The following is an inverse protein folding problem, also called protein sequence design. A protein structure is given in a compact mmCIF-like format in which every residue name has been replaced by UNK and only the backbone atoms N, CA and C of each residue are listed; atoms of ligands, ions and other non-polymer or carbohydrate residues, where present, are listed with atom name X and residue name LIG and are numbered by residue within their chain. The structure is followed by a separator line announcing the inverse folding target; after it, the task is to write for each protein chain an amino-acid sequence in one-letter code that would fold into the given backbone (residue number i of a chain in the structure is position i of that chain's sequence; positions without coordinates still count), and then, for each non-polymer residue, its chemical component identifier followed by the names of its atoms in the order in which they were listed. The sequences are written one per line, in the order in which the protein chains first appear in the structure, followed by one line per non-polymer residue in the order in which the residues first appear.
data_IF_536717040575
#
_entry.id   IF_536717040575
#
_cell.length_a   1.000
_cell.length_b   1.000
_cell.length_c   1.000
_cell.angle_alpha   90.00
_cell.angle_beta   90.00
_cell.angle_gamma   90.00
#
_symmetry.space_group_name_H-M   'P 1'
#
loop_
_entity.id
_entity.type
_entity.pdbx_description
1 polymer ?
#
# COMPACT_ATOMS: atom_id res chain seq x y z
N UNK A 1 7.07 0.36 21.65
CA UNK A 1 7.01 -1.15 20.62
C UNK A 1 7.31 0.04 19.57
N UNK A 2 8.54 -0.63 18.80
CA UNK A 2 8.86 0.43 18.06
C UNK A 2 7.77 0.25 16.54
N UNK A 3 7.25 1.56 16.23
CA UNK A 3 6.38 1.95 15.25
C UNK A 3 7.46 1.57 13.57
N UNK A 4 7.22 0.72 13.26
CA UNK A 4 8.47 1.11 11.43
C UNK A 4 7.45 1.98 10.83
N UNK A 5 8.13 2.90 10.27
CA UNK A 5 7.54 3.98 9.70
C UNK A 5 8.62 3.68 8.10
N UNK A 6 7.94 3.34 7.27
CA UNK A 6 8.59 3.30 5.46
C UNK A 6 8.46 4.60 5.22
N UNK A 7 9.29 5.31 4.18
CA UNK A 7 9.02 6.71 3.82
C UNK A 7 9.18 6.53 2.02
N UNK A 8 8.78 7.07 1.60
CA UNK A 8 8.54 7.44 0.16
C UNK A 8 9.76 8.47 -0.14
N UNK A 9 11.29 8.09 -1.27
CA UNK A 9 11.82 9.23 -0.94
C UNK A 9 12.02 10.32 -1.71
N UNK A 10 12.45 11.69 -1.75
CA UNK A 10 12.66 12.99 -2.18
C UNK A 10 13.98 13.02 -2.39
N UNK A 11 14.81 13.16 -3.82
CA UNK A 11 16.02 13.01 -4.12
C UNK A 11 16.91 13.10 -4.81
N UNK A 12 17.95 13.40 -5.66
CA UNK A 12 18.38 12.59 -7.12
C UNK A 12 18.35 11.45 -6.81
N UNK A 13 18.50 10.71 -6.17
CA UNK A 13 18.33 9.10 -6.40
C UNK A 13 17.48 8.81 -6.88
N UNK A 14 17.31 7.68 -8.19
CA UNK A 14 16.36 7.21 -8.39
C UNK A 14 15.22 6.36 -7.27
N UNK A 15 15.63 5.76 -6.42
CA UNK A 15 14.81 5.09 -5.33
C UNK A 15 15.71 5.22 -3.96
N UNK A 16 15.24 4.72 -3.07
CA UNK A 16 15.92 4.34 -2.10
C UNK A 16 15.84 2.66 -1.70
N UNK A 17 16.85 2.04 -2.07
CA UNK A 17 16.88 0.88 -1.94
C UNK A 17 16.88 -0.35 -0.93
N UNK A 18 17.44 0.47 0.26
CA UNK A 18 17.39 0.19 2.24
C UNK A 18 15.90 0.19 2.37
N UNK A 19 14.74 1.48 2.30
CA UNK A 19 13.51 1.47 2.51
C UNK A 19 12.61 0.17 2.05
N UNK A 20 13.38 -0.23 0.43
CA UNK A 20 12.42 -1.47 -0.32
C UNK A 20 12.34 -2.68 0.32
N UNK A 21 13.78 -2.75 0.56
CA UNK A 21 14.47 -3.85 1.11
C UNK A 21 13.69 -4.58 2.65
N UNK A 22 13.36 -3.22 2.83
CA UNK A 22 13.07 -3.61 4.80
C UNK A 22 11.37 -3.57 4.71
N UNK A 23 10.66 -3.21 3.55
CA UNK A 23 9.43 -2.99 3.25
C UNK A 23 8.84 -4.43 2.48
N UNK A 24 10.21 -5.18 1.87
CA UNK A 24 9.89 -6.24 1.19
C UNK A 24 10.10 -7.96 2.50
N UNK A 25 10.70 -7.24 3.24
CA UNK A 25 11.12 -8.00 4.48
C UNK A 25 9.89 -8.29 5.26
N UNK A 26 9.27 -7.27 5.33
CA UNK A 26 7.61 -7.36 6.17
C UNK A 26 6.28 -7.51 5.54
N UNK A 27 6.50 -7.27 4.23
CA UNK A 27 5.51 -7.63 3.53
C UNK A 27 5.27 -8.35 2.83
N UNK A 28 6.17 -9.12 2.01
CA UNK A 28 6.26 -10.59 0.85
C UNK A 28 7.25 -11.05 1.01
N UNK A 29 6.66 -12.34 1.74
CA UNK A 29 7.62 -13.31 1.97
C UNK A 29 8.25 -13.53 0.59
N UNK A 30 9.86 -14.45 0.60
CA UNK A 30 10.34 -14.60 -0.53
C UNK A 30 9.76 -16.31 -1.27
N UNK A 31 9.24 -16.58 -0.79
CA UNK A 31 8.12 -18.33 -1.01
C UNK A 31 7.23 -18.06 -1.93
N UNK A 32 6.15 -15.72 -1.43
CA UNK A 32 5.19 -15.46 -1.93
C UNK A 32 5.49 -15.28 -3.10
N UNK A 33 4.70 -15.60 -4.33
CA UNK A 33 4.60 -14.82 -5.54
C UNK A 33 3.65 -13.30 -5.40
N UNK A 34 3.85 -12.19 -5.97
CA UNK A 34 3.02 -10.55 -6.51
C UNK A 34 3.64 -10.01 -7.69
N UNK A 35 2.30 -9.05 -8.23
CA UNK A 35 3.10 -8.49 -8.99
C UNK A 35 3.53 -7.39 -8.93
N UNK A 36 4.65 -6.60 -9.41
CA UNK A 36 4.31 -5.28 -9.65
C UNK A 36 4.17 -4.59 -10.87
N UNK A 37 3.98 -3.34 -10.70
CA UNK A 37 3.20 -2.49 -12.09
C UNK A 37 3.81 -1.15 -11.63
N UNK A 38 4.09 -0.51 -13.04
CA UNK A 38 4.32 0.83 -12.94
C UNK A 38 3.28 1.28 -13.58
N UNK A 39 3.12 2.80 -13.28
CA UNK A 39 1.90 3.90 -13.57
C UNK A 39 2.48 5.36 -14.00
N UNK A 40 2.06 5.77 -15.27
CA UNK A 40 0.79 5.05 -15.98
C UNK A 40 0.85 4.35 -16.88
N UNK A 41 1.79 3.73 -17.83
CA UNK A 41 2.16 2.35 -18.59
C UNK A 41 1.53 1.73 -18.54
N UNK A 42 1.38 1.06 -17.38
CA UNK A 42 0.55 -0.13 -16.95
C UNK A 42 1.77 -1.70 -16.86
N UNK A 43 3.12 -1.14 -17.11
CA UNK A 43 4.13 -2.05 -17.37
C UNK A 43 4.14 -3.00 -16.40
N UNK A 44 3.91 -4.34 -15.97
CA UNK A 44 4.04 -5.03 -14.96
C UNK A 44 4.78 -6.26 -14.85
N UNK A 45 5.31 -6.93 -13.80
CA UNK A 45 5.70 -8.43 -14.22
C UNK A 45 5.21 -8.67 -12.67
N UNK A 46 5.11 -10.64 -12.69
CA UNK A 46 5.24 -11.31 -11.64
C UNK A 46 5.85 -11.66 -11.25
N UNK A 47 6.81 -11.69 -10.25
CA UNK A 47 7.57 -12.47 -9.69
C UNK A 47 7.31 -13.19 -8.18
N UNK A 48 8.50 -14.34 -7.75
CA UNK A 48 8.64 -14.29 -6.73
C UNK A 48 9.08 -13.35 -5.74
N UNK A 49 8.89 -13.72 -4.33
CA UNK A 49 9.70 -12.73 -3.23
C UNK A 49 11.16 -12.42 -3.12
N UNK A 50 12.18 -13.44 -4.00
CA UNK A 50 13.49 -12.47 -3.66
C UNK A 50 13.65 -11.64 -3.77
N UNK A 51 14.55 -10.94 -2.19
CA UNK A 51 14.44 -9.35 -2.56
C UNK A 51 15.59 -8.84 -3.46
N UNK A 52 16.22 -9.39 -4.20
CA UNK A 52 17.48 -9.40 -4.68
C UNK A 52 16.77 -9.08 -6.40
N UNK A 53 15.70 -10.18 -6.92
CA UNK A 53 15.18 -10.15 -8.20
C UNK A 53 13.76 -9.28 -7.82
N UNK A 54 13.67 -8.48 -7.21
CA UNK A 54 12.47 -7.60 -6.94
C UNK A 54 13.31 -6.39 -6.56
N UNK A 55 13.98 -6.00 -6.11
CA UNK A 55 15.14 -4.40 -6.14
C UNK A 55 15.09 -4.51 -7.50
N UNK A 56 15.82 -5.59 -8.49
CA UNK A 56 16.44 -5.30 -9.96
C UNK A 56 14.84 -5.19 -10.98
N UNK A 57 13.77 -5.70 -10.12
CA UNK A 57 12.70 -5.57 -11.66
C UNK A 57 11.96 -3.52 -10.97
N UNK A 58 12.04 -3.78 -9.66
CA UNK A 58 11.90 -1.88 -9.37
C UNK A 58 12.89 -1.40 -9.86
N UNK A 59 14.11 -1.12 -10.07
CA UNK A 59 14.99 -0.50 -10.90
C UNK A 59 14.62 -0.26 -12.34
N UNK A 60 14.18 -1.47 -13.38
CA UNK A 60 13.53 -1.38 -14.33
C UNK A 60 12.41 -0.67 -14.51
N UNK A 61 11.86 -0.37 -13.32
CA UNK A 61 10.20 0.68 -13.40
C UNK A 61 10.41 1.78 -13.12
N UNK A 62 11.24 2.21 -12.13
CA UNK A 62 11.31 3.65 -11.51
C UNK A 62 11.50 4.75 -12.39
N UNK A 63 11.22 4.74 -13.20
CA UNK A 63 11.46 5.95 -14.63
C UNK A 63 9.13 6.30 -14.29
N UNK A 64 8.49 5.66 -13.37
CA UNK A 64 7.46 5.75 -13.28
C UNK A 64 7.10 5.86 -11.68
N UNK A 65 5.79 5.70 -11.50
CA UNK A 65 5.57 5.17 -10.20
C UNK A 65 5.22 3.57 -9.92
N UNK A 66 5.99 3.31 -9.29
CA UNK A 66 5.89 1.44 -8.92
C UNK A 66 5.09 1.20 -7.91
N UNK A 67 4.19 -0.16 -7.95
CA UNK A 67 3.35 -0.11 -7.27
C UNK A 67 3.42 -1.83 -6.82
N UNK A 68 3.25 -2.67 -6.11
CA UNK A 68 2.58 -3.94 -5.79
C UNK A 68 1.43 -4.60 -5.56
N UNK A 69 1.41 -5.37 -5.99
CA UNK A 69 0.23 -6.43 -5.78
C UNK A 69 0.32 -6.59 -3.83
N UNK A 70 -0.79 -6.22 -2.85
CA UNK A 70 -0.43 -6.63 -1.96
C UNK A 70 -0.94 -7.78 -1.31
N UNK A 71 -1.26 -8.69 -2.22
CA UNK A 71 -1.98 -10.12 -1.74
C UNK A 71 -1.29 -10.62 -2.51
N UNK A 72 -0.88 -11.90 -2.07
CA UNK A 72 -0.48 -13.09 -3.20
C UNK A 72 -0.94 -14.12 -3.86
N UNK A 73 -0.15 -13.94 -5.30
CA UNK A 73 -0.95 -14.56 -6.45
C UNK A 73 -0.58 -15.76 -6.93
N UNK A 74 -0.92 -16.49 -7.78
CA UNK A 74 -0.59 -18.02 -8.07
C UNK A 74 0.80 -17.77 -9.03
N UNK A 75 1.10 -18.82 -8.63
CA UNK A 75 2.94 -18.68 -9.48
C UNK A 75 2.54 -18.53 -10.97
N UNK A 76 3.45 -17.98 -11.32
CA UNK A 76 3.44 -17.62 -12.79
C UNK A 76 2.49 -17.29 -13.65
N UNK A 77 1.60 -16.25 -12.76
CA UNK A 77 0.46 -15.69 -13.55
C UNK A 77 0.87 -14.70 -14.02
N UNK A 78 0.63 -13.90 -15.57
CA UNK A 78 0.70 -13.09 -16.09
C UNK A 78 0.63 -11.60 -15.34
N UNK A 79 -0.56 -11.55 -14.11
CA UNK A 79 -1.02 -10.41 -13.50
C UNK A 79 -1.97 -10.60 -12.82
N UNK A 80 -2.00 -9.83 -11.71
CA UNK A 80 -2.58 -9.53 -10.75
C UNK A 80 -4.26 -9.30 -10.64
N UNK A 81 -5.32 -10.56 -10.61
CA UNK A 81 -6.62 -10.39 -10.80
C UNK A 81 -7.53 -11.29 -10.04
N UNK A 82 -9.05 -11.23 -9.67
CA UNK A 82 -9.68 -11.80 -8.89
C UNK A 82 -9.23 -13.42 -9.02
N UNK A 83 -8.88 -13.72 -9.97
CA UNK A 83 -9.13 -15.16 -10.20
C UNK A 83 -7.52 -15.54 -9.79
N UNK A 84 -6.61 -15.09 -9.95
CA UNK A 84 -5.90 -14.95 -9.83
C UNK A 84 -4.68 -14.84 -7.98
N UNK A 85 -5.69 -14.11 -7.51
CA UNK A 85 -4.76 -14.07 -5.74
C UNK A 85 -5.60 -15.20 -5.20
N UNK A 86 -4.86 -15.44 -4.63
CA UNK A 86 -4.75 -16.90 -3.40
C UNK A 86 -5.78 -16.60 -2.70
N UNK A 87 -5.26 -15.59 -1.92
CA UNK A 87 -5.66 -15.23 -0.46
C UNK A 87 -5.73 -13.37 0.06
N UNK A 88 -6.01 -13.25 0.85
CA UNK A 88 -6.50 -12.11 1.17
C UNK A 88 -5.30 -11.81 2.72
N UNK A 89 -3.54 -11.36 2.41
CA UNK A 89 -3.12 -11.09 3.75
C UNK A 89 -3.38 -9.79 4.88
N UNK A 90 -3.53 -8.74 3.82
CA UNK A 90 -3.42 -7.99 4.21
C UNK A 90 -5.12 -6.86 4.12
N UNK A 91 -4.91 -6.33 5.65
CA UNK A 91 -6.33 -5.25 5.39
C UNK A 91 -5.52 -3.56 5.21
N UNK A 92 -5.73 -3.40 4.31
CA UNK A 92 -5.03 -1.87 3.23
C UNK A 92 -5.83 -0.80 4.04
N UNK A 93 -5.74 0.28 5.16
CA UNK A 93 -5.91 1.61 4.77
C UNK A 93 -5.56 2.23 4.12
N UNK A 94 -5.76 2.78 3.01
CA UNK A 94 -5.28 3.91 2.51
C UNK A 94 -5.76 5.40 2.57
N UNK A 95 -5.16 6.06 2.89
CA UNK A 95 -5.70 7.88 3.73
C UNK A 95 -4.66 8.96 2.99
N UNK A 96 -6.02 9.44 2.07
CA UNK A 96 -5.17 10.52 1.30
C UNK A 96 -5.90 11.85 1.73
N UNK A 97 -5.02 13.13 1.82
CA UNK A 97 -5.71 14.04 2.20
C UNK A 97 -6.65 14.70 0.80
N UNK A 98 -7.38 15.02 1.37
CA UNK A 98 -8.68 15.93 0.25
C UNK A 98 -7.67 17.15 -0.72
N UNK A 99 -7.60 17.24 -1.40
CA UNK A 99 -6.43 18.21 -2.64
C UNK A 99 -6.81 17.89 -4.00
N UNK A 100 -6.26 18.94 -4.89
CA UNK A 100 -6.90 19.15 -6.08
C UNK A 100 -5.94 18.19 -6.74
N UNK A 101 -6.81 17.02 -7.61
CA UNK A 101 -6.18 16.22 -8.67
C UNK A 101 -4.99 16.77 -9.27
N UNK A 102 -3.87 15.08 -9.04
CA UNK A 102 -2.80 15.46 -9.62
C UNK A 102 -1.95 16.28 -9.27
N UNK A 103 -1.95 16.92 -8.02
CA UNK A 103 -1.10 17.98 -7.20
C UNK A 103 -0.02 16.87 -6.10
N UNK A 104 0.51 16.96 -5.66
CA UNK A 104 1.13 16.95 -4.71
C UNK A 104 0.65 17.37 -3.35
N UNK A 105 0.92 16.30 -2.35
CA UNK A 105 0.14 16.99 -1.01
C UNK A 105 1.62 17.63 -0.25
N UNK A 106 1.10 18.99 0.02
CA UNK A 106 1.75 19.58 1.05
C UNK A 106 2.12 18.94 2.13
N UNK A 107 3.18 19.51 3.25
CA UNK A 107 3.44 19.13 4.54
C UNK A 107 2.08 19.26 5.58
N UNK A 108 1.52 20.15 5.12
CA UNK A 108 0.00 20.53 5.82
C UNK A 108 -1.12 19.76 5.91
N UNK A 109 -1.14 18.80 4.30
CA UNK A 109 -1.82 18.24 3.92
C UNK A 109 -1.73 16.49 4.41
N UNK A 110 -0.53 16.30 4.23
CA UNK A 110 -0.23 14.80 4.95
C UNK A 110 -0.24 14.85 6.45
N UNK A 111 0.00 16.14 6.78
CA UNK A 111 -0.38 16.20 8.62
C UNK A 111 -2.04 15.72 8.32
N UNK A 112 -2.92 16.36 8.11
CA UNK A 112 -4.38 15.95 8.29
C UNK A 112 -4.33 14.49 8.46
N UNK A 113 -3.46 13.62 7.16
CA UNK A 113 -3.63 11.99 6.91
C UNK A 113 -3.10 11.59 7.58
N UNK A 114 -2.01 12.33 8.46
CA UNK A 114 -1.51 11.77 9.46
C UNK A 114 -2.15 11.54 10.99
N UNK A 115 -2.86 12.35 11.20
CA UNK A 115 -3.55 12.36 12.23
C UNK A 115 -5.19 11.37 12.06
N UNK A 116 -5.54 10.94 10.59
CA UNK A 116 -6.59 10.23 10.50
C UNK A 116 -5.77 9.22 10.60
N UNK A 117 -4.58 8.57 10.14
CA UNK A 117 -4.14 7.29 10.10
C UNK A 117 -3.43 7.33 12.16
N UNK A 118 -3.49 8.01 12.75
CA UNK A 118 -3.14 8.17 14.02
C UNK A 118 -4.56 7.27 14.95
N UNK A 119 -5.65 8.03 14.43
CA UNK A 119 -7.13 8.07 15.45
C UNK A 119 -7.25 6.34 14.99
N UNK A 120 -7.48 6.02 13.43
CA UNK A 120 -7.50 4.67 13.13
C UNK A 120 -6.71 3.24 14.25
N UNK A 121 -5.22 4.14 14.31
CA UNK A 121 -4.44 2.87 15.11
C UNK A 121 -5.04 2.75 16.34
N UNK A 122 -4.93 4.16 17.07
CA UNK A 122 -5.68 4.41 18.46
C UNK A 122 -6.89 3.51 18.99
N UNK A 123 -7.92 3.52 18.13
CA UNK A 123 -9.36 2.96 17.84
C UNK A 123 -9.18 1.46 17.92
N UNK A 124 -8.74 1.31 16.86
CA UNK A 124 -7.93 -0.60 16.36
C UNK A 124 -7.41 -1.52 17.69
N UNK A 125 -6.43 -0.20 18.08
CA UNK A 125 -5.93 -0.91 19.29
C UNK A 125 -6.43 -1.02 20.38
N UNK A 126 -7.35 -0.13 20.51
CA UNK A 126 -8.18 -0.22 21.95
C UNK A 126 -9.43 -1.30 21.80
N UNK A 127 -9.42 -1.81 20.85
CA UNK A 127 -9.96 -3.43 20.58
C UNK A 127 -9.58 -4.79 19.99
N UNK A 128 -8.20 -4.50 20.31
CA UNK A 128 -7.20 -5.79 20.75
C UNK A 128 -6.31 -6.19 19.15
N UNK A 129 -6.49 -5.03 18.18
CA UNK A 129 -6.13 -5.25 16.87
C UNK A 129 -4.37 -5.17 16.98
N UNK A 130 -3.63 -5.74 16.28
CA UNK A 130 -1.85 -5.66 16.41
C UNK A 130 -1.64 -4.56 16.05
N UNK A 131 -0.41 -4.15 16.12
CA UNK A 131 0.51 -2.71 15.66
C UNK A 131 0.40 -2.98 14.23
N UNK A 132 -0.41 -2.06 13.32
CA UNK A 132 0.19 -1.92 11.72
C UNK A 132 1.39 -1.61 11.56
N UNK A 133 1.76 -2.19 10.55
CA UNK A 133 2.54 -1.66 9.33
C UNK A 133 2.48 -0.37 8.79
N UNK A 134 3.04 0.79 9.29
CA UNK A 134 2.55 2.48 8.92
C UNK A 134 3.74 3.14 7.42
N UNK A 135 2.97 2.86 6.33
CA UNK A 135 3.97 3.54 5.02
C UNK A 135 3.58 5.13 4.89
N UNK A 136 4.76 5.82 4.48
CA UNK A 136 4.47 7.12 4.01
C UNK A 136 4.31 6.97 2.55
N UNK A 137 2.88 6.68 1.81
CA UNK A 137 3.10 6.35 0.66
C UNK A 137 3.21 8.02 -0.45
N UNK A 138 4.39 8.80 -0.01
CA UNK A 138 4.96 10.39 -0.59
C UNK A 138 3.65 11.03 -0.93
N UNK A 139 2.50 10.92 -0.82
CA UNK A 139 1.11 11.89 -0.74
C UNK A 139 0.50 11.94 0.65
N UNK A 140 -0.27 10.55 1.61
CA UNK A 140 -1.02 10.05 1.93
C UNK A 140 -0.17 8.96 3.20
N UNK A 141 -0.54 8.37 3.89
CA UNK A 141 -0.45 6.85 5.14
C UNK A 141 -1.15 5.70 4.21
N UNK A 142 -0.62 4.43 4.30
CA UNK A 142 -0.76 3.31 4.67
C UNK A 142 -0.44 2.69 5.80
N UNK A 143 -2.11 2.11 6.28
CA UNK A 143 -1.84 1.27 7.49
C UNK A 143 -2.41 -0.37 6.81
N UNK A 144 -1.44 -1.52 7.25
CA UNK A 144 -1.90 -2.33 6.66
C UNK A 144 -1.52 -3.45 7.94
N UNK A 145 -2.78 -3.74 8.24
CA UNK A 145 -3.08 -5.21 8.90
C UNK A 145 -2.84 -6.19 8.84
N UNK A 146 -2.05 -7.42 9.40
CA UNK A 146 -2.06 -8.76 8.70
C UNK A 146 -3.28 -9.01 9.14
N UNK A 147 -4.26 -10.19 8.15
CA UNK A 147 -4.75 -10.66 8.07
C UNK A 147 -4.71 -12.12 7.59
N UNK A 148 -5.53 -12.84 7.24
CA UNK A 148 -5.57 -14.05 6.64
C UNK A 148 -7.24 -14.66 6.52
N UNK A 149 -7.43 -13.89 5.45
CA UNK A 149 -8.94 -13.99 5.10
C UNK A 149 -8.57 -15.06 3.06
N UNK A 150 -9.64 -15.87 3.36
CA UNK A 150 -9.97 -16.31 1.38
C UNK A 150 -9.99 -15.43 1.00
N UNK A 151 -10.18 -15.50 -0.47
CA UNK A 151 -10.00 -14.70 -1.71
C UNK A 151 -11.65 -14.87 -2.24
N UNK A 152 -12.63 -14.77 -1.54
CA UNK A 152 -13.71 -14.98 -0.94
C UNK A 152 -14.79 -13.68 -1.89
N UNK A 153 -16.14 -13.56 -1.94
CA UNK A 153 -17.05 -12.33 -1.55
C UNK A 153 -17.31 -12.47 -0.06
N UNK A 154 -17.49 -13.06 1.05
CA UNK A 154 -17.03 -12.65 2.24
C UNK A 154 -16.49 -12.23 2.79
N UNK A 155 -15.33 -12.50 2.38
CA UNK A 155 -14.06 -11.62 2.78
C UNK A 155 -14.14 -10.48 2.68
N UNK A 156 -14.66 -10.18 1.04
CA UNK A 156 -14.41 -8.89 0.18
C UNK A 156 -15.76 -8.18 1.16
N UNK A 157 -16.60 -8.61 1.31
CA UNK A 157 -17.53 -7.63 1.96
C UNK A 157 -16.90 -7.40 2.90
N UNK A 158 -16.38 -8.01 4.13
CA UNK A 158 -16.25 -8.14 5.24
C UNK A 158 -14.83 -6.81 5.41
N UNK A 159 -13.90 -6.55 4.32
CA UNK A 159 -12.97 -5.79 4.06
C UNK A 159 -13.83 -4.47 3.89
N UNK A 160 -14.96 -4.32 2.99
CA UNK A 160 -15.80 -3.13 2.39
C UNK A 160 -16.01 -2.50 3.61
N UNK A 161 -16.53 -3.41 4.41
CA UNK A 161 -17.93 -2.47 5.79
C UNK A 161 -16.59 -2.33 6.93
N UNK A 162 -15.51 -2.93 7.51
CA UNK A 162 -14.56 -2.52 7.89
C UNK A 162 -14.10 -1.05 7.39
N UNK A 163 -13.61 -0.83 5.89
CA UNK A 163 -13.48 0.34 5.31
C UNK A 163 -14.42 1.40 5.88
N UNK A 164 -15.17 1.08 5.05
CA UNK A 164 -16.67 1.72 5.33
C UNK A 164 -17.27 2.32 6.60
N UNK A 165 -17.18 1.66 7.77
CA UNK A 165 -17.41 1.42 8.98
C UNK A 165 -16.44 2.62 9.99
N UNK A 166 -14.45 2.43 8.70
CA UNK A 166 -13.77 3.24 9.98
C UNK A 166 -13.75 4.80 9.77
N UNK A 167 -14.04 4.66 7.77
CA UNK A 167 -14.40 5.98 7.49
C UNK A 167 -15.03 6.95 7.94
N UNK A 168 -16.68 6.45 8.26
CA UNK A 168 -17.55 7.23 8.95
C UNK A 168 -17.26 7.19 9.94
N UNK A 169 -16.81 7.28 10.85
CA UNK A 169 -16.28 7.20 12.39
C UNK A 169 -14.69 8.51 12.46
N UNK A 170 -13.62 8.51 11.08
CA UNK A 170 -12.51 9.14 11.30
C UNK A 170 -11.89 9.63 10.14
N UNK A 171 -12.84 9.67 8.79
CA UNK A 171 -12.99 10.90 7.84
C UNK A 171 -13.13 12.26 8.20
N UNK A 172 -12.34 12.96 7.64
CA UNK A 172 -12.42 14.80 8.35
C UNK A 172 -12.69 15.66 6.73
N UNK A 173 -13.07 16.81 7.16
CA UNK A 173 -12.96 17.57 5.68
C UNK A 173 -11.75 17.50 4.97
N UNK A 174 -10.65 17.60 5.58
CA UNK A 174 -9.32 17.44 4.97
C UNK A 174 -8.49 15.85 4.66
N UNK A 175 -8.88 14.84 5.31
CA UNK A 175 -8.90 13.49 4.56
C UNK A 175 -9.41 12.38 5.06
N UNK A 176 -9.15 11.59 4.16
CA UNK A 176 -10.34 10.59 4.07
C UNK A 176 -9.67 9.36 3.98
N UNK A 177 -10.35 8.34 4.32
CA UNK A 177 -9.96 6.62 4.00
C UNK A 177 -10.35 6.45 2.62
N UNK A 178 -10.01 5.89 1.78
CA UNK A 178 -10.49 5.29 0.65
C UNK A 178 -11.24 3.98 0.52
N UNK A 179 -12.21 4.29 0.36
CA UNK A 179 -13.27 2.84 0.53
C UNK A 179 -12.90 2.02 -0.67
N UNK A 180 -12.66 2.38 -1.69
CA UNK A 180 -12.21 1.20 -3.09
C UNK A 180 -11.17 0.27 -2.51
N UNK A 181 -10.77 0.14 -1.81
CA UNK A 181 -9.46 -0.38 -1.73
C UNK A 181 -9.54 -1.93 -1.13
N UNK A 182 -10.54 -2.47 -1.42
CA UNK A 182 -11.49 -3.33 -0.90
C UNK A 182 -11.23 -5.02 -2.10
N UNK A 183 -10.94 -4.72 -3.00
CA UNK A 183 -10.22 -5.89 -3.90
C UNK A 183 -9.49 -6.54 -3.98
N UNK A 184 -9.16 -8.00 -4.15
CA UNK A 184 -8.70 -8.37 -3.66
C UNK A 184 -7.31 -8.17 -5.11
N UNK A 185 -7.35 -7.78 -5.99
CA UNK A 185 -5.60 -7.72 -6.63
C UNK A 185 -5.49 -6.24 -6.09
N UNK A 186 -5.76 -5.52 -5.47
CA UNK A 186 -5.06 -3.72 -5.23
C UNK A 186 -3.54 -4.23 -4.83
N UNK A 187 -3.39 -2.79 -5.45
CA UNK A 187 -1.70 -2.58 -5.82
C UNK A 187 -1.74 -0.98 -5.15
N UNK A 188 -0.76 -1.48 -3.95
CA UNK A 188 -0.09 -0.11 -3.41
C UNK A 188 0.95 0.04 -3.50
N UNK A 189 1.27 1.77 -3.77
CA UNK A 189 2.97 2.08 -3.53
C UNK A 189 3.95 1.27 -2.51
N UNK A 190 4.83 0.91 -3.88
CA UNK A 190 6.09 0.30 -2.66
C UNK A 190 6.69 1.55 -1.99
N UNK A 191 6.84 1.13 -0.70
CA UNK A 191 8.02 2.47 -0.14
C UNK A 191 9.47 2.13 -1.11
N UNK A 192 9.75 3.53 -0.41
CA UNK A 192 11.56 3.77 -0.78
C UNK A 192 11.49 3.98 -2.59
N UNK A 193 10.45 3.87 -3.57
CA UNK A 193 9.92 4.49 -4.70
C UNK A 193 9.46 5.77 -4.74
N UNK A 194 9.40 6.57 -5.70
CA UNK A 194 8.73 8.05 -6.36
C UNK A 194 7.46 7.85 -6.35
N UNK A 195 6.79 9.05 -5.54
CA UNK A 195 5.16 9.10 -5.88
C UNK A 195 5.34 9.99 -6.77
N UNK A 196 5.37 9.92 -7.83
CA UNK A 196 5.14 10.94 -9.06
C UNK A 196 3.32 10.95 -9.69
N UNK A 197 2.87 12.13 -9.12
CA UNK A 197 2.00 13.02 -9.34
C UNK A 197 1.95 14.14 -9.52
N UNK A 198 1.79 14.92 -10.63
CA UNK A 198 2.06 16.19 -11.68
C UNK A 198 2.98 15.73 -12.80
N UNK A 199 2.94 17.20 -13.05
CA UNK A 199 4.33 17.10 -14.42
C UNK A 199 5.58 17.75 -13.94
N UNK A 200 5.82 17.49 -12.64
CA UNK A 200 7.21 17.56 -12.14
C UNK A 200 7.94 16.69 -12.00
#
# INVERSE_FOLDING_TARGET
MASFKLRAVGGADRFDEGECRKSLALIWPPDEWREIRALPSGRCQSLQGDPDEVIKAIADLVDESVYWCINPIQPNAKHANKSTVLRRDWLLFDIDPVRLKGVSASDIEKRSASLVASRIVADLSGRGWPVPILIDSGNGYHLYYRIELPNDPLAQSAIKKALVTLAERHDTPEATIDRAVHDSPRIAKIPGTYARKGAD
#
